data_IF_573555579282
#
_entry.id   IF_573555579282
#
_cell.length_a   1.000
_cell.length_b   1.000
_cell.length_c   1.000
_cell.angle_alpha   90.00
_cell.angle_beta   90.00
_cell.angle_gamma   90.00
#
_symmetry.space_group_name_H-M   'P 1'
#
loop_
_entity.id
_entity.type
_entity.pdbx_description
1 polymer ?
#
# COMPACT_ATOMS: atom_id res chain seq x y z
N UNK A 1 8.83 13.83 12.43
CA UNK A 1 9.76 13.80 10.77
C UNK A 1 9.76 12.20 10.65
N UNK A 2 10.10 11.67 11.30
CA UNK A 2 10.30 9.47 10.77
C UNK A 2 9.20 9.32 10.79
N UNK A 3 8.03 9.62 11.50
CA UNK A 3 7.03 8.85 11.11
C UNK A 3 6.24 9.29 9.60
N UNK A 4 6.29 10.49 9.35
CA UNK A 4 5.60 10.94 8.18
C UNK A 4 6.50 9.85 6.90
N UNK A 5 8.05 10.06 6.78
CA UNK A 5 8.53 9.51 6.00
C UNK A 5 8.08 8.22 5.82
N UNK A 6 8.10 7.27 6.73
CA UNK A 6 7.78 5.57 6.73
C UNK A 6 6.71 5.56 6.23
N UNK A 7 5.30 6.09 7.20
CA UNK A 7 3.93 6.47 6.30
C UNK A 7 3.77 6.84 4.90
N UNK A 8 4.83 7.37 4.50
CA UNK A 8 4.81 7.89 2.96
C UNK A 8 5.28 6.57 2.29
N UNK A 9 6.53 6.25 2.03
CA UNK A 9 7.04 4.72 1.39
C UNK A 9 6.18 3.45 1.69
N UNK A 10 5.60 3.34 2.81
CA UNK A 10 4.27 2.27 3.22
C UNK A 10 3.13 2.45 2.45
N UNK A 11 2.89 3.95 2.39
CA UNK A 11 1.52 4.53 1.21
C UNK A 11 1.91 4.08 -0.34
N UNK A 12 3.33 4.40 -0.69
CA UNK A 12 3.76 4.74 -1.96
C UNK A 12 3.72 2.87 -2.40
N UNK A 13 4.58 1.94 -1.19
CA UNK A 13 4.10 0.61 -1.63
C UNK A 13 3.13 0.16 -1.75
N UNK A 14 2.23 0.66 -1.03
CA UNK A 14 0.29 0.18 -1.09
C UNK A 14 0.23 0.65 -2.78
N UNK A 15 0.40 1.26 -2.58
CA UNK A 15 -0.17 2.05 -4.71
C UNK A 15 0.60 1.21 -5.61
N UNK A 16 1.85 1.31 -5.70
CA UNK A 16 2.55 0.55 -6.46
C UNK A 16 2.08 -1.10 -6.31
N UNK A 17 1.93 -1.78 -5.13
CA UNK A 17 2.00 -3.44 -5.35
C UNK A 17 0.71 -3.58 -6.13
N UNK A 18 -0.44 -2.45 -5.77
CA UNK A 18 -1.69 -2.40 -6.61
C UNK A 18 -1.88 -2.36 -7.90
N UNK A 19 -0.83 -1.44 -8.59
CA UNK A 19 -0.26 -1.01 -9.98
C UNK A 19 0.33 -2.16 -10.92
N UNK A 20 0.68 -3.27 -10.21
CA UNK A 20 1.38 -4.30 -10.35
C UNK A 20 0.33 -4.88 -11.52
N UNK A 21 -0.98 -5.26 -11.68
CA UNK A 21 -1.98 -5.93 -11.41
C UNK A 21 -2.43 -4.73 -13.32
N UNK A 22 -2.51 -3.81 -12.73
CA UNK A 22 -2.79 -2.73 -14.36
C UNK A 22 -1.46 -2.98 -15.32
N UNK A 23 -0.52 -2.54 -14.89
CA UNK A 23 1.02 -2.90 -15.85
C UNK A 23 0.70 -4.02 -16.33
N UNK A 24 0.58 -5.72 -15.87
CA UNK A 24 0.68 -6.73 -16.40
C UNK A 24 -0.40 -6.80 -17.30
N UNK A 25 -1.97 -6.05 -17.25
CA UNK A 25 -2.97 -6.71 -17.94
C UNK A 25 -2.85 -5.62 -18.79
N UNK A 26 -1.96 -4.48 -19.02
CA UNK A 26 -1.68 -3.58 -20.28
C UNK A 26 -0.64 -4.35 -20.88
N UNK A 27 -0.05 -4.99 -19.97
CA UNK A 27 1.24 -6.07 -21.32
C UNK A 27 0.80 -6.83 -22.47
N UNK A 28 1.50 -7.24 -23.27
CA UNK A 28 0.78 -8.27 -24.25
C UNK A 28 1.14 -9.62 -24.16
N UNK A 29 0.39 -9.83 -22.80
CA UNK A 29 0.59 -11.53 -21.98
C UNK A 29 -0.10 -12.43 -23.12
N UNK A 30 -1.46 -12.05 -23.62
CA UNK A 30 -1.83 -12.92 -24.91
C UNK A 30 -1.23 -13.16 -25.85
N UNK A 31 0.41 -13.02 -26.14
CA UNK A 31 0.64 -13.01 -27.22
C UNK A 31 1.89 -14.37 -26.89
N UNK A 32 1.99 -14.56 -25.37
CA UNK A 32 2.69 -15.93 -24.86
C UNK A 32 1.79 -17.38 -25.38
N UNK A 33 2.81 -18.13 -26.14
CA UNK A 33 2.38 -19.10 -26.38
C UNK A 33 2.22 -20.41 -25.39
N UNK A 34 2.23 -20.02 -24.58
CA UNK A 34 2.64 -21.24 -23.12
C UNK A 34 1.29 -20.91 -22.29
N UNK A 35 0.69 -21.97 -22.74
CA UNK A 35 -0.68 -22.04 -21.21
C UNK A 35 0.10 -22.07 -19.61
N UNK A 36 1.00 -22.23 -19.54
CA UNK A 36 1.64 -22.23 -17.97
C UNK A 36 1.88 -20.92 -18.01
N UNK A 37 2.36 -20.18 -18.84
CA UNK A 37 2.89 -18.73 -18.64
C UNK A 37 1.49 -18.03 -18.62
N UNK A 38 0.55 -18.08 -19.36
CA UNK A 38 -1.06 -17.68 -19.21
C UNK A 38 -1.27 -17.51 -17.79
N UNK A 39 -1.29 -18.67 -17.19
CA UNK A 39 -2.05 -19.14 -16.09
C UNK A 39 -1.16 -18.40 -14.74
N UNK A 40 0.16 -18.36 -14.88
CA UNK A 40 1.23 -17.78 -14.08
C UNK A 40 0.66 -15.85 -13.89
N UNK A 41 0.36 -15.13 -15.50
CA UNK A 41 0.05 -13.94 -15.53
C UNK A 41 -1.16 -14.27 -14.63
N UNK A 42 -2.50 -14.64 -14.66
CA UNK A 42 -3.46 -14.47 -14.45
C UNK A 42 -3.47 -14.91 -12.79
N UNK A 43 -2.65 -15.73 -12.22
CA UNK A 43 -2.28 -15.67 -10.99
C UNK A 43 -1.49 -14.25 -10.36
N UNK A 44 -0.82 -13.83 -10.92
CA UNK A 44 0.01 -12.67 -10.43
C UNK A 44 -1.36 -11.75 -10.27
N UNK A 45 -2.28 -10.89 -11.40
CA UNK A 45 -3.28 -10.34 -11.48
C UNK A 45 -4.11 -10.65 -10.56
N UNK A 46 -4.94 -11.98 -10.07
CA UNK A 46 -5.42 -11.71 -9.33
C UNK A 46 -4.71 -11.65 -7.84
N UNK A 47 -3.32 -12.12 -7.88
CA UNK A 47 -2.72 -12.19 -6.35
C UNK A 47 -2.69 -10.65 -6.09
N UNK A 48 -2.35 -9.78 -6.86
CA UNK A 48 -1.93 -8.24 -6.81
C UNK A 48 -3.05 -7.59 -6.53
N UNK A 49 -4.24 -7.99 -6.43
CA UNK A 49 -5.45 -7.27 -6.53
C UNK A 49 -5.33 -6.95 -4.48
N UNK A 50 -4.86 -7.79 -3.91
CA UNK A 50 -4.42 -7.64 -2.63
C UNK A 50 -3.55 -7.07 -2.50
N UNK A 51 -3.44 -5.52 -1.89
CA UNK A 51 -2.15 -4.55 -1.72
C UNK A 51 -1.31 -5.07 -0.84
N UNK A 52 -0.14 -5.10 -0.83
CA UNK A 52 0.68 -5.30 0.21
C UNK A 52 0.96 -3.81 1.18
N UNK A 53 -0.08 -4.30 2.50
CA UNK A 53 -0.22 -3.21 3.53
C UNK A 53 1.16 -3.82 4.88
N UNK A 54 1.60 -2.92 4.83
CA UNK A 54 2.53 -3.09 6.12
C UNK A 54 1.92 -2.01 7.41
N UNK A 55 1.68 -3.31 8.39
CA UNK A 55 0.67 -3.02 9.46
C UNK A 55 1.91 -2.54 10.50
N UNK A 56 1.56 -1.64 11.47
CA UNK A 56 1.95 -1.15 12.65
C UNK A 56 1.07 -2.00 13.97
N UNK A 57 1.10 -3.24 14.06
CA UNK A 57 0.57 -3.93 14.98
C UNK A 57 -0.98 -3.60 15.35
N UNK A 58 -1.31 -3.38 16.56
CA UNK A 58 -2.70 -3.02 16.60
C UNK A 58 -3.69 -1.72 16.07
N UNK A 59 -2.75 -1.21 15.53
CA UNK A 59 -3.17 0.21 14.90
C UNK A 59 -3.20 0.48 13.79
N UNK A 60 -3.23 -1.13 12.96
CA UNK A 60 -3.49 -1.28 11.65
C UNK A 60 -2.68 -1.15 10.57
N UNK A 61 -2.84 -0.80 8.86
CA UNK A 61 -2.37 -0.42 8.24
C UNK A 61 -1.32 0.74 8.46
N UNK A 62 -0.14 0.99 8.01
CA UNK A 62 0.63 2.21 8.13
C UNK A 62 0.31 3.05 7.06
N UNK A 63 -0.20 4.23 6.73
CA UNK A 63 -0.57 5.21 5.77
C UNK A 63 -0.37 6.11 6.57
N UNK A 64 -0.58 7.24 4.86
CA UNK A 64 -0.14 8.70 5.35
C UNK A 64 -1.35 9.27 6.43
N UNK A 65 -2.47 8.75 6.16
CA UNK A 65 -3.61 8.73 7.05
C UNK A 65 -3.20 8.26 8.62
N UNK A 66 -3.00 7.21 8.58
CA UNK A 66 -2.34 6.89 10.45
C UNK A 66 -1.05 7.87 10.56
N UNK A 67 -0.37 8.53 9.92
CA UNK A 67 0.60 9.67 10.54
C UNK A 67 -0.41 10.73 10.95
N UNK A 68 -0.80 11.41 10.09
CA UNK A 68 -1.91 12.34 10.02
C UNK A 68 -3.21 12.20 11.38
N UNK A 69 -3.41 10.90 11.94
CA UNK A 69 -4.03 10.42 13.19
C UNK A 69 -2.85 10.56 14.35
N UNK A 70 -1.66 10.54 14.15
CA UNK A 70 -0.64 10.38 15.26
C UNK A 70 -0.15 12.03 15.76
N UNK A 71 -0.22 12.99 14.42
CA UNK A 71 -0.46 14.01 14.87
C UNK A 71 -1.35 15.12 15.20
N UNK A 72 -2.36 14.60 15.00
CA UNK A 72 -4.19 14.96 15.60
C UNK A 72 -4.04 14.99 16.74
N UNK A 73 -3.51 13.59 17.55
CA UNK A 73 -3.58 13.26 18.50
C UNK A 73 -2.63 13.62 19.18
N UNK A 74 -1.28 13.94 18.33
CA UNK A 74 -0.61 15.13 19.31
C UNK A 74 -1.02 16.43 19.74
N UNK A 75 -1.27 17.15 18.53
CA UNK A 75 -1.81 18.57 18.53
C UNK A 75 -3.36 18.51 19.16
N UNK A 76 -4.06 17.78 20.09
CA UNK A 76 -5.26 17.63 20.82
C UNK A 76 -4.14 17.68 22.18
N UNK A 77 -3.50 16.65 22.37
CA UNK A 77 -2.91 16.91 23.30
C UNK A 77 -2.10 18.20 23.72
N UNK A 78 -1.24 18.33 22.98
CA UNK A 78 -1.18 19.93 23.74
C UNK A 78 -2.04 21.19 23.13
N UNK A 79 -3.07 21.02 22.65
CA UNK A 79 -4.02 22.41 23.30
C UNK A 79 -4.64 22.31 24.80
N UNK A 80 -4.76 20.33 24.90
CA UNK A 80 -5.92 20.21 26.28
C UNK A 80 -4.48 20.99 27.16
N UNK A 81 -2.99 20.44 27.14
CA UNK A 81 -2.38 21.37 28.17
C UNK A 81 -1.82 22.83 28.06
N UNK A 82 -2.03 23.17 27.16
CA UNK A 82 -2.04 24.84 27.47
C UNK A 82 -3.42 25.55 27.58
N UNK A 83 -4.05 24.79 28.04
CA UNK A 83 -5.43 25.22 28.59
C UNK A 83 -5.40 24.85 30.20
#
# INVERSE_FOLDING_TARGET
MQISLIAWTCNEIQVQSMAIADAIFASRWYCLLDKEAIAYVHFMIVRAQKPLLMTIGPFGPMTTASALMVFKAAYSYVSIMKE
#
